data_IF_846571786567
#
_entry.id   IF_846571786567
#
_cell.length_a   1.000
_cell.length_b   1.000
_cell.length_c   1.000
_cell.angle_alpha   90.00
_cell.angle_beta   90.00
_cell.angle_gamma   90.00
#
_symmetry.space_group_name_H-M   'P 1'
#
loop_
_entity.id
_entity.type
_entity.pdbx_description
1 polymer ?
#
# COMPACT_ATOMS: atom_id res chain seq x y z
N UNK A 1 60.80 45.04 -15.70
CA UNK A 1 60.23 44.70 -16.77
C UNK A 1 60.12 43.76 -17.34
N UNK A 2 58.79 43.48 -18.02
CA UNK A 2 57.56 42.14 -17.87
C UNK A 2 58.38 40.98 -18.56
N UNK A 3 58.62 40.07 -17.72
CA UNK A 3 58.78 38.80 -17.79
C UNK A 3 57.32 37.90 -18.24
N UNK A 4 57.13 37.65 -19.91
CA UNK A 4 55.86 36.84 -20.12
C UNK A 4 55.74 35.13 -19.68
N UNK A 5 54.74 35.72 -19.15
CA UNK A 5 54.32 33.51 -18.85
C UNK A 5 53.54 33.62 -19.95
N UNK A 6 54.11 32.18 -20.43
CA UNK A 6 53.56 31.78 -21.77
C UNK A 6 54.20 30.02 -21.27
N UNK A 7 53.27 29.82 -20.70
CA UNK A 7 52.75 28.04 -20.70
C UNK A 7 52.70 27.62 -22.56
N UNK A 8 53.71 27.20 -22.94
CA UNK A 8 53.69 26.19 -24.03
C UNK A 8 53.20 24.66 -23.53
N UNK A 9 51.71 25.12 -24.00
CA UNK A 9 51.26 23.37 -23.76
C UNK A 9 51.91 22.59 -24.47
N UNK A 10 52.25 21.66 -23.82
CA UNK A 10 52.80 20.05 -24.69
C UNK A 10 52.25 19.83 -25.74
N UNK A 11 52.23 19.57 -26.95
CA UNK A 11 51.32 19.34 -28.19
C UNK A 11 50.82 17.57 -27.77
N UNK A 12 51.10 16.93 -27.12
CA UNK A 12 51.00 15.61 -26.60
C UNK A 12 49.32 15.53 -25.83
N UNK A 13 49.80 17.35 -25.02
CA UNK A 13 48.87 17.50 -23.49
C UNK A 13 47.32 18.06 -24.33
N UNK A 14 47.95 19.26 -25.21
CA UNK A 14 46.62 19.36 -26.23
C UNK A 14 45.68 18.61 -26.54
N UNK A 15 46.43 17.18 -28.06
CA UNK A 15 45.76 16.38 -28.61
C UNK A 15 45.16 15.52 -27.12
N UNK A 16 45.42 15.20 -26.09
CA UNK A 16 44.48 14.33 -25.00
C UNK A 16 43.74 15.89 -24.32
N UNK A 17 43.26 17.07 -24.69
CA UNK A 17 42.61 17.69 -23.87
C UNK A 17 41.50 17.55 -24.62
N UNK A 18 41.86 17.93 -26.32
CA UNK A 18 40.70 17.77 -27.68
C UNK A 18 40.07 16.52 -27.84
N UNK A 19 40.48 15.20 -27.35
CA UNK A 19 40.05 13.94 -27.09
C UNK A 19 39.17 14.24 -25.83
N UNK A 20 39.56 14.47 -25.23
CA UNK A 20 38.45 14.52 -23.83
C UNK A 20 37.50 15.08 -23.62
N UNK A 21 37.67 16.64 -24.45
CA UNK A 21 35.99 17.24 -24.55
C UNK A 21 35.38 16.83 -25.76
N UNK A 22 36.09 15.81 -27.11
CA UNK A 22 35.09 15.00 -27.61
C UNK A 22 34.24 13.81 -27.04
N UNK A 23 34.43 13.61 -25.83
CA UNK A 23 34.22 12.54 -25.46
C UNK A 23 33.04 13.09 -24.46
N UNK A 24 33.44 14.75 -23.59
CA UNK A 24 32.60 15.29 -22.92
C UNK A 24 31.45 15.72 -23.74
N UNK A 25 31.32 15.77 -25.06
CA UNK A 25 30.73 16.29 -25.93
C UNK A 25 29.39 15.22 -26.51
N UNK A 26 29.93 14.62 -26.60
CA UNK A 26 29.73 12.97 -26.99
C UNK A 26 28.11 12.49 -25.72
N UNK A 27 29.32 12.75 -24.31
CA UNK A 27 28.30 12.15 -23.19
C UNK A 27 26.66 12.89 -23.19
N UNK A 28 26.99 14.12 -23.62
CA UNK A 28 26.45 15.43 -23.45
C UNK A 28 25.02 15.27 -24.25
N UNK A 29 25.31 14.84 -25.87
CA UNK A 29 24.77 14.69 -26.81
C UNK A 29 23.42 13.64 -26.15
N UNK A 30 24.31 12.24 -25.74
CA UNK A 30 23.56 10.95 -25.68
C UNK A 30 22.74 11.37 -24.24
N UNK A 31 23.09 12.19 -23.46
CA UNK A 31 22.15 12.83 -22.29
C UNK A 31 20.79 13.88 -22.32
N UNK A 32 21.30 14.86 -23.82
CA UNK A 32 19.90 15.40 -24.16
C UNK A 32 18.84 14.68 -24.97
N UNK A 33 19.55 13.62 -26.10
CA UNK A 33 18.64 12.74 -26.64
C UNK A 33 17.53 11.91 -25.38
N UNK A 34 18.09 11.38 -24.68
CA UNK A 34 17.37 11.25 -23.36
C UNK A 34 16.39 11.84 -22.68
N UNK A 35 17.08 13.50 -22.67
CA UNK A 35 16.19 14.14 -22.26
C UNK A 35 14.70 14.33 -22.96
N UNK A 36 14.87 14.42 -24.68
CA UNK A 36 13.85 14.44 -25.47
C UNK A 36 12.98 13.09 -24.83
N UNK A 37 13.51 11.98 -25.27
CA UNK A 37 12.83 10.77 -25.02
C UNK A 37 11.86 10.84 -24.06
N UNK A 38 12.66 11.52 -22.89
CA UNK A 38 11.69 11.24 -21.10
C UNK A 38 10.38 12.60 -21.63
N UNK A 39 10.49 13.51 -22.16
CA UNK A 39 9.86 14.55 -22.96
C UNK A 39 8.66 14.19 -23.58
N UNK A 40 8.73 13.63 -24.90
CA UNK A 40 8.00 12.74 -25.59
C UNK A 40 6.71 11.95 -24.62
N UNK A 41 7.69 11.43 -23.99
CA UNK A 41 6.87 10.43 -22.98
C UNK A 41 6.10 10.84 -21.96
N UNK A 42 6.61 12.11 -21.58
CA UNK A 42 5.12 12.97 -20.42
C UNK A 42 4.20 13.22 -21.28
N UNK A 43 4.40 13.66 -22.40
CA UNK A 43 3.26 14.03 -23.35
C UNK A 43 2.56 12.96 -24.02
N UNK A 44 2.78 11.90 -23.70
CA UNK A 44 1.82 10.94 -24.20
C UNK A 44 0.59 10.62 -22.77
N UNK A 45 1.94 10.35 -21.48
CA UNK A 45 1.15 10.50 -20.19
C UNK A 45 0.07 10.90 -19.89
N UNK A 46 0.75 12.39 -20.26
CA UNK A 46 -0.27 13.79 -20.21
C UNK A 46 -1.44 13.64 -21.44
N UNK A 47 -1.87 13.30 -22.50
CA UNK A 47 -2.94 13.12 -23.29
C UNK A 47 -3.29 11.95 -22.82
N UNK A 48 -2.93 10.60 -22.32
CA UNK A 48 -3.82 9.67 -21.51
C UNK A 48 -4.53 10.12 -20.24
N UNK A 49 -4.04 10.63 -19.38
CA UNK A 49 -4.64 11.40 -18.43
C UNK A 49 -5.81 12.18 -18.66
N UNK A 50 -5.54 13.25 -19.96
CA UNK A 50 -6.63 13.73 -20.37
C UNK A 50 -7.98 13.24 -20.53
N UNK A 51 -7.58 11.89 -21.81
CA UNK A 51 -8.47 11.02 -21.92
C UNK A 51 -9.02 10.07 -20.74
N UNK A 52 -8.49 9.84 -20.16
CA UNK A 52 -8.96 8.89 -18.61
C UNK A 52 -9.89 9.96 -17.68
N UNK A 53 -9.40 11.25 -17.71
CA UNK A 53 -10.51 12.36 -17.29
C UNK A 53 -11.92 12.68 -17.48
N UNK A 54 -11.75 12.63 -19.17
CA UNK A 54 -12.66 12.86 -19.86
C UNK A 54 -13.74 11.69 -19.83
N UNK A 55 -12.92 10.16 -19.91
CA UNK A 55 -13.83 9.01 -19.74
C UNK A 55 -14.57 8.99 -18.66
N UNK A 56 -13.96 9.30 -17.46
CA UNK A 56 -14.38 9.33 -15.81
C UNK A 56 -15.66 10.67 -15.81
N UNK A 57 -15.41 11.45 -16.40
CA UNK A 57 -16.80 12.86 -16.96
C UNK A 57 -17.60 12.37 -17.21
N UNK A 58 -17.80 11.42 -18.16
CA UNK A 58 -18.89 10.90 -19.08
C UNK A 58 -19.42 9.71 -18.31
N UNK A 59 -18.49 8.98 -17.87
CA UNK A 59 -19.44 8.17 -16.42
C UNK A 59 -20.00 8.34 -15.79
N UNK A 60 -19.35 9.53 -14.91
CA UNK A 60 -20.22 10.27 -13.70
C UNK A 60 -21.65 11.01 -14.17
N UNK A 61 -21.75 11.66 -15.21
CA UNK A 61 -22.50 12.18 -15.91
C UNK A 61 -23.32 10.94 -16.25
N UNK A 62 -23.33 9.82 -16.81
CA UNK A 62 -24.24 8.20 -17.01
C UNK A 62 -24.65 7.97 -15.67
N UNK A 63 -24.12 8.16 -14.44
CA UNK A 63 -24.51 7.37 -13.22
C UNK A 63 -25.69 8.64 -12.97
N UNK A 64 -25.19 9.82 -12.67
CA UNK A 64 -26.20 10.79 -12.42
C UNK A 64 -27.81 10.69 -13.28
N UNK A 65 -27.42 10.80 -14.60
CA UNK A 65 -29.25 10.31 -15.59
C UNK A 65 -29.84 8.82 -14.93
N UNK A 66 -29.17 8.06 -14.61
CA UNK A 66 -29.42 6.76 -13.88
C UNK A 66 -29.80 6.92 -12.63
N UNK A 67 -29.26 7.08 -11.86
CA UNK A 67 -30.14 8.07 -10.46
C UNK A 67 -31.38 9.04 -10.47
N UNK A 68 -31.32 9.58 -11.34
CA UNK A 68 -32.19 10.74 -11.80
C UNK A 68 -33.72 9.82 -12.15
N UNK A 69 -33.31 9.10 -13.20
CA UNK A 69 -34.73 7.77 -13.13
C UNK A 69 -35.13 7.03 -12.43
N UNK A 70 -33.71 6.63 -11.33
CA UNK A 70 -34.63 5.41 -10.50
C UNK A 70 -35.75 6.51 -9.33
N UNK A 71 -35.15 7.92 -9.11
CA UNK A 71 -35.98 8.53 -8.19
C UNK A 71 -37.00 9.09 -9.05
N UNK A 72 -37.36 8.86 -10.02
CA UNK A 72 -38.76 9.31 -10.69
C UNK A 72 -39.11 8.36 -10.86
N UNK A 73 -38.84 6.82 -10.77
CA UNK A 73 -39.75 5.99 -10.89
C UNK A 73 -40.05 5.24 -9.23
N UNK A 74 -39.87 5.92 -8.51
CA UNK A 74 -40.07 5.87 -6.88
C UNK A 74 -41.23 6.35 -6.66
N UNK A 75 -41.32 7.84 -7.07
CA UNK A 75 -42.45 8.58 -6.90
C UNK A 75 -43.82 7.82 -7.90
N UNK A 76 -44.21 7.55 -8.63
CA UNK A 76 -44.79 7.13 -8.93
C UNK A 76 -46.04 5.84 -8.45
N UNK A 77 -45.21 5.19 -7.38
CA UNK A 77 -46.14 4.99 -6.26
C UNK A 77 -46.54 4.56 -4.90
N UNK A 78 -47.55 5.73 -4.57
CA UNK A 78 -48.21 6.09 -3.69
C UNK A 78 -49.26 7.00 -3.54
N UNK A 79 -50.60 6.24 -3.28
CA UNK A 79 -51.09 6.20 -1.72
C UNK A 79 -52.34 5.72 -2.05
N UNK A 80 -52.95 5.73 -1.46
CA UNK A 80 -53.98 4.81 0.05
C UNK A 80 -54.11 3.96 0.56
N UNK A 81 -54.14 3.52 1.64
CA UNK A 81 -55.55 2.87 2.56
C UNK A 81 -55.46 2.97 3.68
N UNK A 82 -55.94 3.88 4.68
CA UNK A 82 -56.03 3.60 6.96
C UNK A 82 -57.34 2.55 6.60
N UNK A 83 -57.38 2.07 7.93
CA UNK A 83 -58.36 1.82 8.65
C UNK A 83 -57.67 1.29 10.52
N UNK A 84 -58.52 1.73 10.96
CA UNK A 84 -58.46 1.28 12.47
C UNK A 84 -59.29 0.26 12.43
N UNK A 85 -59.46 -0.29 14.27
CA UNK A 85 -60.61 -0.91 14.53
C UNK A 85 -59.96 -2.63 15.09
N UNK A 86 -60.35 -2.75 16.32
CA UNK A 86 -60.09 -3.95 17.27
C UNK A 86 -61.11 -4.85 17.29
N UNK A 87 -61.17 -5.82 17.78
CA UNK A 87 -62.25 -7.41 16.96
C UNK A 87 -63.34 -7.38 18.12
N UNK A 88 -64.26 -8.20 18.03
CA UNK A 88 -64.27 -9.58 18.82
C UNK A 88 -64.52 -11.00 18.22
N UNK A 89 -63.81 -11.96 19.30
CA UNK A 89 -64.47 -13.33 19.57
C UNK A 89 -65.00 -14.07 18.93
N UNK A 90 -64.45 -15.55 18.33
CA UNK A 90 -65.45 -16.68 18.59
C UNK A 90 -66.62 -16.94 18.38
N UNK A 91 -67.25 -17.84 17.81
CA UNK A 91 -68.29 -19.20 17.61
C UNK A 91 -67.67 -20.09 16.64
N UNK A 92 -67.25 -21.33 17.38
CA UNK A 92 -66.91 -23.49 16.66
C UNK A 92 -68.53 -23.09 16.25
N UNK A 93 -68.36 -24.03 14.65
CA UNK A 93 -68.07 -25.72 14.90
C UNK A 93 -68.52 -26.80 13.48
N UNK A 94 -67.80 -27.35 13.12
CA UNK A 94 -67.81 -28.47 12.86
C UNK A 94 -68.18 -28.56 11.16
N UNK A 95 -67.62 -29.50 10.10
CA UNK A 95 -67.75 -30.26 9.75
C UNK A 95 -66.70 -31.09 8.01
N UNK A 96 -66.45 -32.22 8.23
CA UNK A 96 -65.35 -33.39 7.82
C UNK A 96 -66.21 -33.37 5.84
N UNK A 97 -65.58 -34.34 4.98
CA UNK A 97 -64.54 -34.37 5.10
C UNK A 97 -63.87 -34.17 2.95
N UNK A 98 -62.44 -34.59 2.90
CA UNK A 98 -62.33 -35.45 1.66
C UNK A 98 -61.46 -34.01 0.57
N UNK A 99 -59.99 -34.52 0.60
CA UNK A 99 -59.21 -34.92 -0.79
C UNK A 99 -58.11 -35.07 -0.43
N UNK A 100 -57.50 -36.28 -1.05
CA UNK A 100 -56.31 -36.17 -0.48
C UNK A 100 -55.34 -35.32 -1.41
N UNK A 101 -54.70 -34.32 -0.55
CA UNK A 101 -53.32 -33.71 -0.88
C UNK A 101 -52.06 -33.79 -0.23
N UNK A 102 -51.52 -34.57 -1.01
CA UNK A 102 -49.60 -34.79 -0.74
C UNK A 102 -49.17 -33.52 0.16
N UNK A 103 -49.06 -33.56 1.32
CA UNK A 103 -48.10 -32.63 2.13
C UNK A 103 -47.39 -31.84 1.79
N UNK A 104 -47.59 -30.54 1.75
CA UNK A 104 -47.15 -29.18 1.50
C UNK A 104 -45.25 -29.54 2.18
N UNK A 105 -44.97 -30.26 3.65
CA UNK A 105 -44.20 -30.62 3.80
C UNK A 105 -43.04 -31.64 2.52
N UNK A 106 -43.57 -32.03 1.98
CA UNK A 106 -43.00 -32.70 0.78
C UNK A 106 -42.45 -31.71 -0.87
N UNK A 107 -43.90 -31.22 -0.86
CA UNK A 107 -43.39 -30.24 -2.05
C UNK A 107 -41.96 -28.72 -1.36
N UNK A 108 -42.09 -29.02 -0.07
CA UNK A 108 -40.85 -27.76 0.47
C UNK A 108 -39.86 -28.29 0.64
N UNK A 109 -39.69 -29.79 1.16
CA UNK A 109 -38.49 -30.33 0.78
C UNK A 109 -37.15 -30.68 -0.19
N UNK A 110 -38.14 -30.55 -1.54
CA UNK A 110 -37.74 -30.20 -2.75
C UNK A 110 -36.72 -29.09 -3.15
N UNK A 111 -37.67 -27.76 -2.95
CA UNK A 111 -37.18 -26.79 -2.85
C UNK A 111 -36.11 -26.45 -1.73
N UNK A 112 -35.94 -26.83 -0.82
CA UNK A 112 -34.85 -26.73 -0.16
C UNK A 112 -33.69 -26.93 -0.54
N UNK A 113 -33.07 -27.95 -1.71
CA UNK A 113 -32.06 -28.56 -2.05
C UNK A 113 -31.13 -27.79 -3.32
N UNK A 114 -32.45 -26.86 -3.63
CA UNK A 114 -31.69 -26.39 -4.89
C UNK A 114 -31.10 -24.77 -4.32
N UNK A 115 -29.86 -24.68 -4.35
CA UNK A 115 -29.72 -23.34 -3.80
C UNK A 115 -29.44 -22.48 -4.94
N UNK A 116 -30.51 -20.98 -4.65
CA UNK A 116 -31.02 -20.18 -5.14
C UNK A 116 -29.47 -19.72 -5.85
N UNK A 117 -29.79 -19.87 -7.33
CA UNK A 117 -28.37 -18.75 -8.10
C UNK A 117 -28.43 -17.10 -7.90
N UNK A 118 -29.67 -16.72 -7.52
CA UNK A 118 -29.64 -15.56 -7.23
C UNK A 118 -28.89 -14.90 -5.40
N UNK A 119 -29.30 -15.84 -5.12
CA UNK A 119 -28.76 -15.82 -3.39
C UNK A 119 -27.02 -16.10 -3.20
N UNK A 120 -27.03 -17.29 -4.18
CA UNK A 120 -25.32 -17.69 -4.66
C UNK A 120 -24.86 -16.34 -5.19
N UNK A 121 -25.33 -15.37 -6.59
CA UNK A 121 -24.62 -14.51 -6.80
C UNK A 121 -24.44 -13.36 -6.48
N UNK A 122 -25.42 -12.84 -5.03
CA UNK A 122 -25.80 -11.97 -4.42
C UNK A 122 -24.25 -12.29 -3.30
N UNK A 123 -24.11 -13.61 -2.56
CA UNK A 123 -23.18 -13.98 -2.22
C UNK A 123 -21.67 -13.35 -2.54
N UNK A 124 -21.69 -13.92 -3.69
CA UNK A 124 -20.98 -13.47 -4.60
C UNK A 124 -20.35 -12.37 -4.76
N UNK A 125 -21.03 -11.54 -4.85
CA UNK A 125 -20.87 -10.18 -4.78
C UNK A 125 -20.52 -9.39 -3.54
N UNK A 126 -21.00 -9.67 -2.68
CA UNK A 126 -20.76 -9.28 -1.32
C UNK A 126 -19.60 -9.76 -1.23
N UNK A 127 -18.86 -11.24 -1.39
CA UNK A 127 -17.45 -10.79 -1.31
C UNK A 127 -16.77 -10.71 -2.28
N UNK A 128 -17.06 -10.16 -3.55
CA UNK A 128 -16.68 -9.52 -4.22
C UNK A 128 -16.18 -7.70 -3.95
N UNK A 129 -17.27 -7.04 -2.85
CA UNK A 129 -17.09 -5.83 -2.37
C UNK A 129 -15.70 -5.84 -1.40
N UNK A 130 -15.59 -7.08 -0.59
CA UNK A 130 -14.41 -7.23 0.04
C UNK A 130 -12.96 -7.27 -0.69
N UNK A 131 -12.84 -7.29 -2.10
CA UNK A 131 -11.99 -7.12 -3.05
C UNK A 131 -12.11 -6.09 -3.84
N UNK A 132 -12.71 -5.12 -3.60
CA UNK A 132 -12.84 -3.67 -4.17
C UNK A 132 -11.82 -2.64 -3.07
N UNK A 133 -11.13 -2.10 -3.85
CA UNK A 133 -9.90 -1.10 -3.23
C UNK A 133 -10.63 0.30 -3.06
N UNK A 134 -10.97 0.20 -1.78
CA UNK A 134 -11.90 1.20 -1.35
C UNK A 134 -11.32 2.47 -0.91
N UNK A 135 -9.74 2.66 -1.53
CA UNK A 135 -8.56 3.46 -0.75
C UNK A 135 -8.46 4.70 -1.52
N UNK A 136 -9.06 5.70 -1.41
CA UNK A 136 -9.14 6.87 -2.03
C UNK A 136 -7.83 8.09 -1.10
N UNK A 137 -7.00 7.49 -0.66
CA UNK A 137 -5.79 7.94 -0.07
C UNK A 137 -4.58 7.68 -0.35
N UNK A 138 -3.96 8.43 -0.17
CA UNK A 138 -2.11 8.26 -0.59
C UNK A 138 -1.94 6.76 -0.45
N UNK A 139 -1.14 6.79 -1.38
CA UNK A 139 -0.49 5.21 -1.22
C UNK A 139 1.01 5.21 -0.67
N UNK A 140 1.97 4.54 -0.53
CA UNK A 140 2.87 4.36 -0.18
C UNK A 140 3.61 3.99 1.01
N UNK A 141 5.14 4.00 1.17
CA UNK A 141 5.39 3.94 2.74
C UNK A 141 6.15 5.05 2.71
N UNK A 142 6.40 5.25 4.11
CA UNK A 142 6.87 5.96 5.26
C UNK A 142 8.54 5.21 6.52
N UNK A 143 9.21 6.34 6.35
CA UNK A 143 9.73 5.99 7.48
C UNK A 143 9.43 6.45 8.78
N UNK A 144 8.87 6.18 9.82
CA UNK A 144 8.89 7.14 10.90
C UNK A 144 10.55 6.59 12.14
N UNK A 145 10.67 7.39 12.07
CA UNK A 145 12.08 7.93 13.41
C UNK A 145 11.77 7.93 14.35
N UNK A 146 12.57 6.85 15.25
CA UNK A 146 12.22 7.07 17.27
C UNK A 146 13.56 7.32 17.52
N UNK A 147 13.46 7.74 18.71
CA UNK A 147 14.45 7.35 19.82
C UNK A 147 14.23 6.40 20.62
N UNK A 148 16.30 6.27 20.64
CA UNK A 148 16.30 4.78 21.04
C UNK A 148 17.44 4.79 22.45
N UNK A 149 16.74 4.44 23.64
CA UNK A 149 17.52 4.46 24.57
C UNK A 149 18.40 2.69 24.96
N UNK A 150 19.70 2.95 24.40
CA UNK A 150 20.46 1.85 24.17
C UNK A 150 20.82 1.19 23.38
N UNK A 151 21.21 -0.50 23.49
CA UNK A 151 21.44 -1.19 22.73
C UNK A 151 20.02 -2.31 22.81
N UNK A 152 19.16 -2.21 21.31
CA UNK A 152 17.82 -3.17 21.47
C UNK A 152 17.70 -3.60 19.98
N UNK A 153 17.44 -5.01 20.47
CA UNK A 153 17.28 -5.82 19.13
C UNK A 153 16.34 -5.52 18.62
N UNK A 154 16.17 -6.15 16.96
CA UNK A 154 14.86 -5.85 16.26
C UNK A 154 13.51 -6.87 16.86
N UNK A 155 13.96 -7.80 17.35
CA UNK A 155 12.67 -8.94 17.85
C UNK A 155 12.65 -7.91 19.02
N UNK A 156 13.26 -7.48 20.37
CA UNK A 156 12.96 -6.69 21.30
C UNK A 156 11.63 -5.80 20.43
N UNK A 157 12.43 -4.54 19.84
CA UNK A 157 11.44 -3.56 19.22
C UNK A 157 10.30 -4.14 19.06
N UNK A 158 9.94 -4.80 18.12
CA UNK A 158 8.63 -5.76 17.79
C UNK A 158 7.88 -6.26 18.72
N UNK A 159 8.24 -6.51 19.50
CA UNK A 159 7.65 -7.33 21.02
C UNK A 159 7.24 -5.92 21.62
N UNK A 160 8.13 -5.17 21.80
CA UNK A 160 7.68 -3.85 22.73
C UNK A 160 6.44 -3.22 21.59
N UNK A 161 6.47 -2.74 20.46
CA UNK A 161 5.55 -2.32 19.68
C UNK A 161 4.00 -3.22 20.05
N UNK A 162 3.87 -4.16 19.90
CA UNK A 162 3.14 -5.22 20.08
C UNK A 162 2.47 -4.72 21.55
N UNK A 163 3.51 -4.43 22.74
CA UNK A 163 3.02 -4.44 24.27
C UNK A 163 2.16 -2.73 24.06
N UNK A 164 2.66 -2.45 23.32
CA UNK A 164 2.30 -0.33 22.75
C UNK A 164 0.86 -0.48 22.40
N UNK A 165 0.59 -1.99 22.21
CA UNK A 165 -0.94 -1.87 21.28
C UNK A 165 -0.86 -1.41 19.75
N UNK A 166 0.73 -1.70 18.77
CA UNK A 166 1.15 -1.81 17.33
C UNK A 166 0.71 -3.08 17.17
N UNK A 167 -0.10 -2.58 15.73
CA UNK A 167 -0.36 -4.16 15.13
C UNK A 167 0.98 -4.58 14.48
N UNK A 168 2.26 -5.30 14.46
CA UNK A 168 3.18 -5.69 14.01
C UNK A 168 3.11 -5.67 12.61
N UNK A 169 1.79 -6.65 12.60
CA UNK A 169 1.50 -6.93 10.65
C UNK A 169 1.86 -6.00 9.92
N UNK A 170 1.51 -4.50 10.19
CA UNK A 170 1.15 -3.63 9.82
C UNK A 170 3.32 -2.95 9.24
N UNK A 171 3.56 -3.02 10.36
CA UNK A 171 5.39 -2.96 10.42
C UNK A 171 6.33 -3.85 9.71
N UNK A 172 6.66 -2.92 8.12
CA UNK A 172 7.40 -3.36 7.31
C UNK A 172 8.84 -4.16 7.50
N UNK A 173 9.41 -2.94 7.98
CA UNK A 173 10.57 -3.18 8.56
C UNK A 173 10.93 -2.30 9.90
N UNK A 174 12.04 -2.67 9.91
CA UNK A 174 12.54 -1.79 11.71
C UNK A 174 14.42 -2.03 11.09
N UNK A 175 15.02 -0.65 11.31
CA UNK A 175 15.87 -0.61 11.07
C UNK A 175 16.99 0.05 11.59
N UNK A 176 18.31 0.23 12.04
CA UNK A 176 18.75 1.33 13.13
C UNK A 176 19.80 2.40 12.35
N UNK A 177 19.36 3.06 11.79
CA UNK A 177 19.71 4.56 10.87
C UNK A 177 21.15 4.96 11.44
N UNK A 178 20.92 5.17 12.55
CA UNK A 178 21.94 6.04 13.63
C UNK A 178 21.85 5.62 14.95
N UNK A 179 23.16 6.09 15.23
CA UNK A 179 22.89 5.78 17.11
C UNK A 179 22.23 6.25 17.78
N UNK A 180 21.19 5.72 18.74
CA UNK A 180 20.42 6.30 19.06
C UNK A 180 18.83 6.67 18.50
N UNK A 181 18.88 6.07 17.23
CA UNK A 181 18.00 6.13 16.34
C UNK A 181 17.08 4.80 15.88
N UNK A 182 15.41 4.25 15.73
CA UNK A 182 14.96 3.41 15.19
C UNK A 182 14.34 3.94 13.70
N UNK A 183 14.63 3.18 12.98
CA UNK A 183 13.71 3.46 11.97
C UNK A 183 12.66 2.64 11.66
N UNK A 184 11.31 3.02 11.85
CA UNK A 184 10.46 1.88 11.02
C UNK A 184 9.10 2.52 9.93
N UNK A 185 9.50 1.04 9.11
CA UNK A 185 8.48 1.43 7.95
C UNK A 185 7.09 1.41 8.03
N UNK A 186 6.36 2.05 7.90
CA UNK A 186 5.19 2.06 7.59
C UNK A 186 4.17 2.16 6.21
N UNK A 187 2.92 2.07 5.95
CA UNK A 187 2.03 2.24 5.29
C UNK A 187 1.36 3.80 5.73
N UNK A 188 1.55 4.75 4.99
CA UNK A 188 1.39 6.19 5.28
C UNK A 188 0.30 6.44 5.72
N UNK A 189 -1.06 5.46 5.74
CA UNK A 189 -2.51 5.74 5.94
C UNK A 189 -2.37 5.38 7.13
N UNK A 190 -1.51 4.10 7.46
CA UNK A 190 -1.23 3.84 9.15
C UNK A 190 -0.32 4.77 10.06
N UNK A 191 0.62 5.95 9.23
CA UNK A 191 1.55 6.44 10.21
C UNK A 191 0.76 7.43 11.30
N UNK A 192 -0.34 8.12 11.03
CA UNK A 192 -1.10 8.98 12.01
C UNK A 192 -1.05 8.49 13.18
N UNK A 193 -2.23 6.82 13.02
CA UNK A 193 -3.12 5.60 14.30
C UNK A 193 -1.11 5.78 14.98
N UNK A 194 -0.47 5.25 14.19
CA UNK A 194 1.30 4.71 14.94
C UNK A 194 1.69 6.16 15.93
N UNK A 195 1.27 7.28 15.05
CA UNK A 195 2.13 8.45 16.04
C UNK A 195 1.25 8.73 17.37
N UNK A 196 -0.03 8.62 16.53
CA UNK A 196 -0.74 8.75 18.10
C UNK A 196 -0.35 7.94 19.23
N UNK A 197 -0.60 6.36 18.54
CA UNK A 197 -0.06 5.38 19.77
C UNK A 197 1.05 5.88 20.64
N UNK A 198 2.55 5.80 19.61
CA UNK A 198 3.67 6.40 20.58
C UNK A 198 3.56 7.83 20.80
N UNK A 199 3.12 8.38 20.94
CA UNK A 199 2.60 9.92 21.77
C UNK A 199 2.15 9.53 23.25
N UNK A 200 1.40 8.55 22.75
CA UNK A 200 0.68 7.91 24.17
C UNK A 200 1.57 6.94 25.27
N UNK A 201 3.00 6.55 24.97
CA UNK A 201 3.65 6.00 25.09
C UNK A 201 5.01 7.23 25.77
N UNK A 202 4.54 8.20 25.14
CA UNK A 202 5.57 9.40 25.90
C UNK A 202 7.62 9.10 24.97
N UNK A 203 7.07 8.23 23.76
CA UNK A 203 8.07 8.15 22.77
C UNK A 203 8.36 8.97 21.92
N UNK A 204 9.83 9.16 21.91
CA UNK A 204 10.56 10.48 20.93
C UNK A 204 10.28 10.35 19.78
N UNK A 205 9.66 11.25 19.17
CA UNK A 205 9.68 11.25 17.68
C UNK A 205 10.25 11.90 17.08
N UNK A 206 11.12 11.77 15.90
CA UNK A 206 12.43 12.27 15.57
C UNK A 206 11.18 12.80 14.10
N UNK A 207 11.24 13.56 13.65
CA UNK A 207 10.53 14.36 12.72
C UNK A 207 11.48 14.71 11.34
N UNK A 208 12.82 15.62 11.71
CA UNK A 208 13.72 15.81 10.69
C UNK A 208 14.96 15.01 10.24
N UNK A 209 14.77 14.05 10.62
CA UNK A 209 16.18 13.17 10.30
C UNK A 209 16.32 12.98 9.16
N UNK A 210 17.20 12.92 8.90
CA UNK A 210 17.43 12.96 7.16
C UNK A 210 18.86 11.68 7.05
N UNK A 211 18.08 10.33 6.67
CA UNK A 211 19.19 9.24 6.44
C UNK A 211 20.32 9.47 5.90
N UNK A 212 20.77 10.54 4.54
CA UNK A 212 21.60 10.45 4.10
C UNK A 212 22.54 11.36 4.56
N UNK A 213 22.56 11.76 6.05
CA UNK A 213 23.56 12.58 6.48
C UNK A 213 24.74 11.71 6.65
N UNK A 214 26.04 12.06 6.04
CA UNK A 214 26.80 11.75 6.46
C UNK A 214 27.32 11.58 8.00
N UNK A 215 27.01 12.66 9.27
CA UNK A 215 27.08 12.36 10.85
C UNK A 215 26.19 11.36 10.69
N UNK A 216 25.64 10.28 9.95
CA UNK A 216 24.77 9.42 11.19
C UNK A 216 26.20 8.19 11.08
N UNK A 217 26.69 8.55 10.30
CA UNK A 217 27.74 7.44 10.87
C UNK A 217 28.46 7.54 12.13
N UNK A 218 28.08 6.92 12.76
CA UNK A 218 28.76 6.94 14.20
C UNK A 218 30.16 5.83 14.83
N UNK A 219 30.10 5.10 13.59
CA UNK A 219 31.64 4.29 13.59
C UNK A 219 32.73 4.83 13.68
N UNK A 220 33.66 5.01 15.06
CA UNK A 220 34.76 5.51 15.01
C UNK A 220 35.81 5.43 14.06
N UNK A 221 35.86 4.25 13.25
CA UNK A 221 36.32 3.97 12.12
C UNK A 221 36.47 4.70 10.83
N UNK A 222 35.21 5.46 10.59
CA UNK A 222 34.93 6.33 9.72
C UNK A 222 34.97 7.86 10.29
N UNK A 223 35.51 8.12 11.36
CA UNK A 223 35.88 9.63 11.61
C UNK A 223 36.16 10.38 11.14
N UNK A 224 37.68 10.03 10.53
CA UNK A 224 39.00 10.66 10.10
C UNK A 224 38.94 10.73 8.31
N UNK A 225 37.56 10.04 8.11
CA UNK A 225 37.37 10.32 6.36
C UNK A 225 36.89 11.13 6.13
N UNK A 226 37.29 11.71 4.79
CA UNK A 226 36.46 12.68 3.85
C UNK A 226 34.84 12.87 4.41
N UNK A 227 34.18 14.55 4.13
CA UNK A 227 32.82 14.26 3.90
C UNK A 227 31.85 13.38 3.20
N UNK A 228 32.70 13.68 1.66
CA UNK A 228 32.08 13.19 0.26
C UNK A 228 32.57 11.56 0.44
N UNK A 229 33.55 10.84 1.09
CA UNK A 229 33.79 9.42 1.27
C UNK A 229 32.58 8.80 2.16
N UNK A 230 32.57 9.81 3.18
CA UNK A 230 31.52 9.34 4.55
C UNK A 230 29.48 9.52 3.45
N UNK A 231 29.70 10.33 3.11
CA UNK A 231 28.70 10.55 1.94
C UNK A 231 28.26 9.25 0.97
N UNK A 232 29.11 8.56 0.51
CA UNK A 232 29.16 7.78 -0.67
C UNK A 232 29.10 5.87 0.64
N UNK A 233 29.35 6.19 1.48
CA UNK A 233 29.34 4.97 2.51
C UNK A 233 27.61 5.14 2.90
N UNK A 234 27.35 6.08 3.36
CA UNK A 234 25.72 6.25 4.16
C UNK A 234 24.77 6.15 2.59
N UNK A 235 25.24 6.28 1.28
CA UNK A 235 24.11 6.13 0.49
C UNK A 235 24.44 3.89 -0.02
N UNK A 236 25.74 3.95 0.29
CA UNK A 236 25.96 2.39 0.53
C UNK A 236 25.14 1.58 1.41
N UNK A 237 25.43 2.05 2.47
CA UNK A 237 24.64 1.15 4.05
C UNK A 237 23.34 1.63 3.60
N UNK A 238 22.80 2.30 3.25
CA UNK A 238 21.26 2.66 3.15
C UNK A 238 20.35 1.57 1.83
N UNK A 239 21.72 1.70 0.87
CA UNK A 239 21.19 0.87 -0.50
C UNK A 239 20.76 -0.76 0.24
N UNK A 240 22.11 -0.78 0.51
CA UNK A 240 22.49 -2.64 1.53
C UNK A 240 21.27 -2.76 2.08
N UNK A 241 20.74 -1.94 3.07
CA UNK A 241 19.99 -2.35 3.74
C UNK A 241 18.55 -2.34 3.40
N UNK A 242 18.72 -1.47 1.63
CA UNK A 242 17.00 -1.77 1.70
C UNK A 242 16.70 -2.81 0.50
N UNK A 243 17.56 -3.43 -0.14
CA UNK A 243 17.69 -4.61 -0.56
C UNK A 243 17.61 -6.03 0.57
N UNK A 244 18.19 -5.87 1.73
CA UNK A 244 18.34 -6.79 2.74
C UNK A 244 16.97 -6.59 3.10
N UNK A 245 15.92 -5.44 3.41
CA UNK A 245 14.94 -4.98 3.48
C UNK A 245 13.91 -5.88 2.38
N UNK A 246 13.79 -6.05 1.55
CA UNK A 246 13.42 -6.54 0.05
C UNK A 246 13.47 -7.97 0.17
N UNK A 247 14.63 -8.49 0.12
CA UNK A 247 15.15 -9.99 0.29
C UNK A 247 14.09 -10.45 1.55
N UNK A 248 14.22 -9.81 2.57
CA UNK A 248 13.64 -10.85 3.39
C UNK A 248 11.81 -10.68 3.68
N UNK A 249 11.46 -9.75 2.96
CA UNK A 249 9.95 -10.36 2.68
C UNK A 249 9.66 -11.31 2.22
N UNK A 250 10.54 -11.58 0.61
CA UNK A 250 10.56 -12.94 -0.20
C UNK A 250 10.94 -14.18 0.91
N UNK A 251 11.84 -13.77 1.39
CA UNK A 251 11.94 -15.13 2.64
C UNK A 251 10.70 -15.40 4.03
N UNK A 252 10.42 -14.38 4.41
CA UNK A 252 8.99 -14.41 5.11
C UNK A 252 8.41 -14.63 4.37
N UNK A 253 7.75 -14.58 3.31
CA UNK A 253 6.31 -15.56 2.77
C UNK A 253 6.74 -16.52 2.17
N UNK A 254 7.88 -17.01 2.21
CA UNK A 254 8.22 -18.98 1.98
C UNK A 254 8.06 -19.53 3.13
N UNK A 255 8.95 -18.99 4.21
CA UNK A 255 8.68 -19.48 5.41
C UNK A 255 7.64 -19.62 6.49
N UNK A 256 6.83 -18.66 5.74
CA UNK A 256 4.97 -18.74 6.83
C UNK A 256 4.40 -19.51 5.49
N UNK A 257 4.65 -19.93 4.49
CA UNK A 257 4.50 -21.28 3.54
C UNK A 257 4.64 -22.50 4.13
N UNK A 258 5.78 -22.42 4.31
CA UNK A 258 7.01 -23.64 4.70
C UNK A 258 5.84 -24.11 6.18
N UNK A 259 5.47 -23.42 6.89
CA UNK A 259 5.02 -23.29 8.58
C UNK A 259 3.68 -23.89 7.89
N UNK A 260 2.91 -23.24 7.07
CA UNK A 260 1.71 -23.85 7.22
C UNK A 260 1.54 -25.51 6.43
N UNK A 261 2.18 -25.01 5.01
CA UNK A 261 1.92 -26.37 4.56
C UNK A 261 2.65 -28.07 5.35
N UNK A 262 3.31 -27.69 6.71
CA UNK A 262 4.21 -28.30 7.46
C UNK A 262 2.58 -29.02 8.56
N UNK A 263 2.16 -28.00 8.97
CA UNK A 263 0.84 -27.40 9.99
C UNK A 263 0.09 -29.05 9.40
N UNK A 264 -0.40 -28.68 7.82
CA UNK A 264 -1.21 -29.33 6.81
C UNK A 264 -1.27 -30.93 6.71
N UNK A 265 0.28 -30.92 6.44
CA UNK A 265 0.91 -32.08 6.29
C UNK A 265 1.40 -33.55 7.57
N UNK A 266 1.06 -32.58 8.75
CA UNK A 266 0.76 -32.63 10.34
C UNK A 266 -0.60 -33.51 10.54
N UNK A 267 -1.68 -32.66 10.20
CA UNK A 267 -3.08 -32.98 10.15
C UNK A 267 -3.55 -34.51 9.24
N UNK A 268 -2.80 -34.82 8.40
CA UNK A 268 -2.99 -35.77 7.62
C UNK A 268 -2.50 -36.94 7.79
N UNK A 269 -1.64 -36.91 8.85
CA UNK A 269 -0.76 -37.84 9.16
C UNK A 269 -1.96 -39.05 10.46
N UNK A 270 -2.38 -37.59 11.30
CA UNK A 270 -3.42 -38.23 12.41
C UNK A 270 -4.88 -38.54 12.12
N UNK A 271 -5.02 -38.80 10.47
CA UNK A 271 -6.55 -39.83 10.75
C UNK A 271 -6.19 -41.12 10.01
#
# INVERSE_FOLDING_TARGET
>A
MLNNNQQSMDLNQLIQTVQEQQQQLISLTERIQQHDNLLARLDLLEKENGELKNQLQAKDLAIEKLQGQLSSRRTNQGAPASSQVTPPQELVTTHQPDATQGSYASAARKGAQHRDPARTTKRRLAAGRMFQTTTKGQQGYQYVYLGRSGKILRSEVRYQLRRAGIDTGRVLDICFPATGVIGILLHIQYVEEFLACMRKCEADHIENFQPLDPNNIADPKYADLAIEEREQLIYEFTNTRALQTLSSFVHSTLVALANTLSLLAGSLKKS
#
